data_IF_160386635412
#
_entry.id   IF_160386635412
#
_cell.length_a   1.000
_cell.length_b   1.000
_cell.length_c   1.000
_cell.angle_alpha   90.00
_cell.angle_beta   90.00
_cell.angle_gamma   90.00
#
_symmetry.space_group_name_H-M   'P 1'
#
loop_
_entity.id
_entity.type
_entity.pdbx_description
1 polymer ?
#
# COMPACT_ATOMS: atom_id res chain seq x y z
N UNK A 1 20.72 -66.61 8.58
CA UNK A 1 20.68 -64.80 7.81
C UNK A 1 20.53 -63.87 8.58
N UNK A 2 21.21 -62.98 8.96
CA UNK A 2 20.76 -61.43 9.61
C UNK A 2 21.11 -60.51 8.28
N UNK A 3 19.95 -60.01 7.92
CA UNK A 3 19.62 -58.95 7.14
C UNK A 3 20.30 -57.35 7.55
N UNK A 4 20.96 -56.77 7.04
CA UNK A 4 21.54 -55.39 7.37
C UNK A 4 21.03 -54.53 6.91
N UNK A 5 20.45 -53.54 7.67
CA UNK A 5 19.81 -52.27 6.88
C UNK A 5 20.97 -51.43 6.52
N UNK A 6 20.29 -50.46 5.39
CA UNK A 6 21.52 -49.61 4.93
C UNK A 6 21.12 -48.15 6.01
N UNK A 7 22.21 -47.56 6.09
CA UNK A 7 22.26 -46.36 6.84
C UNK A 7 21.30 -45.24 5.95
N UNK A 8 20.95 -44.39 6.63
CA UNK A 8 20.07 -43.30 6.22
C UNK A 8 21.00 -41.87 5.75
N UNK A 9 20.05 -41.49 4.38
CA UNK A 9 20.59 -40.55 3.50
C UNK A 9 20.64 -39.16 4.60
N UNK A 10 21.92 -38.54 5.03
CA UNK A 10 21.85 -37.08 5.08
C UNK A 10 20.31 -36.17 4.72
N UNK A 11 20.00 -35.67 5.32
CA UNK A 11 18.89 -34.66 5.00
C UNK A 11 19.82 -33.11 4.28
N UNK A 12 19.29 -32.96 3.01
CA UNK A 12 19.32 -32.18 2.50
C UNK A 12 19.35 -30.71 2.96
N UNK A 13 20.45 -29.75 3.45
CA UNK A 13 20.56 -28.58 3.77
C UNK A 13 19.32 -27.60 3.19
N UNK A 14 18.86 -26.89 3.96
CA UNK A 14 17.18 -25.83 3.40
C UNK A 14 18.16 -25.10 2.29
N UNK A 15 17.44 -24.91 1.64
CA UNK A 15 18.33 -23.52 0.33
C UNK A 15 17.71 -22.66 0.99
N UNK A 16 19.52 -21.76 0.81
CA UNK A 16 18.84 -20.40 1.61
C UNK A 16 17.89 -19.29 0.81
N UNK A 17 16.50 -18.93 1.53
CA UNK A 17 15.64 -18.59 0.99
C UNK A 17 15.75 -17.29 0.16
N UNK A 18 15.60 -17.13 -1.41
CA UNK A 18 15.53 -16.48 -2.27
C UNK A 18 15.03 -14.95 -1.74
N UNK A 19 15.42 -13.95 -1.38
CA UNK A 19 14.83 -12.65 -0.83
C UNK A 19 14.19 -12.38 -1.88
N UNK A 20 13.07 -12.68 -2.10
CA UNK A 20 11.76 -11.41 -3.28
C UNK A 20 12.02 -10.73 -3.31
N UNK A 21 12.12 -9.60 -3.83
CA UNK A 21 12.50 -8.28 -4.16
C UNK A 21 11.23 -7.59 -4.77
N UNK A 22 10.35 -6.45 -4.47
CA UNK A 22 9.53 -5.78 -4.97
C UNK A 22 10.19 -4.58 -6.07
N UNK A 23 9.28 -5.03 -7.21
CA UNK A 23 10.29 -4.35 -7.94
C UNK A 23 9.29 -2.88 -8.57
N UNK A 24 8.04 -2.49 -8.41
CA UNK A 24 6.96 -1.75 -8.24
C UNK A 24 6.27 -2.50 -9.42
N UNK A 25 4.86 -2.17 -9.83
CA UNK A 25 3.81 -2.54 -10.77
C UNK A 25 4.48 -1.71 -11.91
N UNK A 26 5.09 -0.62 -12.10
CA UNK A 26 5.29 0.08 -13.35
C UNK A 26 5.97 -0.94 -14.44
N UNK A 27 7.47 -1.77 -13.62
CA UNK A 27 8.14 -2.71 -14.72
C UNK A 27 6.99 -3.92 -15.37
N UNK A 28 6.06 -4.00 -13.83
CA UNK A 28 5.02 -5.46 -14.92
C UNK A 28 4.00 -4.04 -16.18
N UNK A 29 4.22 -3.63 -16.41
CA UNK A 29 3.61 -2.55 -17.22
C UNK A 29 4.34 -2.98 -18.69
N UNK A 30 6.44 -2.88 -18.45
CA UNK A 30 6.44 -2.88 -19.27
C UNK A 30 6.28 -3.90 -20.36
N UNK A 31 5.78 -5.33 -19.76
CA UNK A 31 5.77 -6.23 -20.90
C UNK A 31 3.80 -6.33 -20.55
N UNK A 32 3.47 -5.83 -19.98
CA UNK A 32 1.88 -6.37 -19.98
C UNK A 32 1.16 -5.22 -19.29
N UNK A 33 0.79 -4.18 -20.81
CA UNK A 33 1.09 -2.65 -20.68
C UNK A 33 -1.03 -2.90 -20.92
N UNK A 34 -1.78 -3.48 -21.15
CA UNK A 34 -3.13 -3.61 -21.01
C UNK A 34 -3.66 -3.92 -20.10
N UNK A 35 -2.95 -5.22 -19.32
CA UNK A 35 -3.16 -5.52 -17.72
C UNK A 35 -3.39 -3.91 -16.96
N UNK A 36 -1.78 -3.84 -16.88
CA UNK A 36 -1.49 -2.62 -16.19
C UNK A 36 -2.31 -1.22 -16.04
N UNK A 37 -2.23 -0.88 -17.76
CA UNK A 37 -3.86 0.32 -17.91
C UNK A 37 -5.02 -0.18 -17.12
N UNK A 38 -5.91 -1.30 -17.13
CA UNK A 38 -6.86 -1.98 -16.50
C UNK A 38 -6.59 -1.61 -15.11
N UNK A 39 -5.61 -2.07 -14.72
CA UNK A 39 -5.21 -2.47 -12.90
C UNK A 39 -5.25 -0.97 -12.40
N UNK A 40 -3.90 -0.15 -13.27
CA UNK A 40 -3.75 1.68 -12.26
C UNK A 40 -5.36 2.41 -12.54
N UNK A 41 -6.23 1.89 -13.16
CA UNK A 41 -7.50 3.02 -12.78
C UNK A 41 -8.52 2.14 -11.53
N UNK A 42 -7.95 1.15 -10.99
CA UNK A 42 -8.53 0.46 -9.77
C UNK A 42 -8.03 1.66 -8.54
N UNK A 43 -9.95 1.10 -8.27
CA UNK A 43 -9.62 1.65 -6.30
C UNK A 43 -8.41 1.09 -6.13
N UNK A 44 -8.12 -0.10 -5.84
CA UNK A 44 -7.05 -1.24 -5.35
C UNK A 44 -5.86 -0.65 -5.75
N UNK A 45 -5.09 -0.35 -7.12
CA UNK A 45 -4.14 0.88 -7.50
C UNK A 45 -4.21 2.26 -7.26
N UNK A 46 -5.01 2.49 -6.45
CA UNK A 46 -4.97 3.79 -6.01
C UNK A 46 -5.45 4.00 -4.72
N UNK A 47 -5.27 2.84 -3.92
CA UNK A 47 -6.35 2.78 -2.20
C UNK A 47 -5.42 3.62 -1.57
N UNK A 48 -4.02 3.98 -1.80
CA UNK A 48 -3.31 5.11 -1.01
C UNK A 48 -2.39 5.60 -1.80
N UNK A 49 -2.74 6.88 -1.97
CA UNK A 49 -2.51 8.47 -3.09
C UNK A 49 -2.01 9.32 -2.02
N UNK A 50 -0.99 9.96 -2.77
CA UNK A 50 -0.08 11.46 -2.13
C UNK A 50 -0.99 12.27 -2.85
N UNK A 51 -1.34 12.98 -2.20
CA UNK A 51 -1.88 14.22 -2.50
C UNK A 51 -1.04 15.79 -2.94
N UNK A 52 -0.03 15.45 -3.04
CA UNK A 52 0.94 16.61 -2.75
C UNK A 52 1.16 15.89 -4.44
N UNK A 53 1.24 14.99 -5.20
CA UNK A 53 1.08 14.57 -6.65
C UNK A 53 -0.35 14.71 -7.38
N UNK A 54 -1.07 14.15 -6.34
CA UNK A 54 -2.39 14.21 -6.72
C UNK A 54 -3.54 14.64 -6.04
N UNK A 55 -3.52 16.19 -5.79
CA UNK A 55 -4.78 17.09 -4.85
C UNK A 55 -5.80 16.75 -4.79
N UNK A 56 -6.23 16.55 -6.24
CA UNK A 56 -7.53 15.79 -6.30
C UNK A 56 -8.32 14.72 -5.98
N UNK A 57 -7.47 13.75 -5.24
CA UNK A 57 -7.53 12.94 -4.39
C UNK A 57 -8.24 13.31 -2.99
N UNK A 58 -8.84 14.41 -2.48
CA UNK A 58 -8.71 14.97 -1.19
C UNK A 58 -10.08 15.11 -1.66
N UNK A 59 -11.33 14.61 -0.93
CA UNK A 59 -12.57 14.87 -1.48
C UNK A 59 -13.33 16.04 -0.45
N UNK A 60 -13.15 16.36 0.53
CA UNK A 60 -13.58 17.33 1.85
C UNK A 60 -13.26 18.84 1.37
N UNK A 61 -14.12 19.68 1.47
CA UNK A 61 -13.12 21.12 1.78
C UNK A 61 -12.88 21.57 2.67
N UNK A 62 -11.56 21.59 2.91
CA UNK A 62 -10.73 21.98 4.21
C UNK A 62 -10.48 23.73 4.47
N UNK A 63 -11.75 24.46 3.58
CA UNK A 63 -11.77 25.86 3.73
C UNK A 63 -13.03 25.84 4.43
N UNK A 64 -13.87 25.35 4.58
CA UNK A 64 -14.93 25.26 5.62
C UNK A 64 -14.25 25.24 7.05
N UNK A 65 -15.15 25.43 8.04
CA UNK A 65 -14.03 25.05 9.21
C UNK A 65 -15.15 23.62 10.26
N UNK A 66 -14.61 23.35 10.46
CA UNK A 66 -14.79 21.68 10.84
C UNK A 66 -14.45 21.53 12.59
N UNK A 67 -15.23 21.67 13.06
CA UNK A 67 -14.70 21.50 14.54
C UNK A 67 -14.29 19.75 14.86
N UNK A 68 -14.18 19.09 14.11
CA UNK A 68 -13.77 17.55 13.40
C UNK A 68 -12.30 17.31 13.52
N UNK A 69 -12.41 18.51 12.22
CA UNK A 69 -10.81 19.03 11.74
C UNK A 69 -10.04 19.35 12.44
N UNK A 70 -9.39 18.56 12.76
CA UNK A 70 -7.99 19.31 14.40
C UNK A 70 -6.55 18.98 13.67
N UNK A 71 -6.77 19.09 12.22
CA UNK A 71 -5.38 19.23 11.36
C UNK A 71 -5.93 19.87 9.82
N UNK A 72 -4.66 20.13 9.26
CA UNK A 72 -4.50 20.82 7.83
C UNK A 72 -4.28 20.06 6.55
N UNK A 73 -5.16 20.63 5.74
CA UNK A 73 -4.37 19.91 4.53
C UNK A 73 -3.15 19.76 4.37
N UNK A 74 -2.02 20.33 4.95
CA UNK A 74 -1.15 20.29 4.68
C UNK A 74 0.16 19.37 5.38
N UNK A 75 -0.66 19.00 6.33
CA UNK A 75 -0.11 17.82 7.35
C UNK A 75 -0.87 16.28 6.63
N UNK A 76 -1.61 16.41 5.72
CA UNK A 76 -1.38 14.58 5.20
C UNK A 76 -1.04 14.72 3.95
N UNK A 77 -0.13 13.49 4.52
CA UNK A 77 1.24 13.09 3.77
C UNK A 77 0.38 11.85 2.93
N UNK A 78 -0.56 11.16 3.04
CA UNK A 78 -1.16 10.39 2.31
C UNK A 78 -2.80 10.11 2.67
N UNK A 79 -3.81 9.99 1.47
CA UNK A 79 -4.68 9.11 1.58
C UNK A 79 -5.39 8.16 1.11
N UNK A 80 -6.12 7.62 2.18
CA UNK A 80 -6.48 6.24 2.30
C UNK A 80 -8.15 6.10 1.49
N UNK A 81 -8.30 5.56 0.47
CA UNK A 81 -9.98 4.97 -0.08
C UNK A 81 -10.42 6.42 -0.69
N UNK A 82 -11.26 6.54 -1.63
CA UNK A 82 -11.40 7.68 -2.12
C UNK A 82 -13.41 7.17 -2.38
N UNK A 83 -13.97 5.81 -2.27
CA UNK A 83 -15.00 5.59 -2.61
C UNK A 83 -16.27 5.66 -1.83
N UNK A 84 -16.12 5.28 -0.52
CA UNK A 84 -16.47 5.07 0.40
C UNK A 84 -16.50 6.38 1.97
N UNK A 85 -15.41 5.90 2.18
CA UNK A 85 -14.51 6.32 3.08
C UNK A 85 -13.34 6.91 3.02
N UNK A 86 -13.18 8.47 3.25
CA UNK A 86 -11.27 8.76 3.23
C UNK A 86 -10.59 9.03 4.75
N UNK A 87 -9.54 7.88 4.55
CA UNK A 87 -8.33 8.31 6.09
C UNK A 87 -7.50 8.98 5.48
N UNK A 88 -6.67 10.08 6.69
CA UNK A 88 -5.68 10.53 6.15
C UNK A 88 -4.51 9.95 7.45
N UNK A 89 -3.25 10.42 6.47
CA UNK A 89 -1.95 10.03 7.03
C UNK A 89 -0.81 11.24 7.19
N UNK A 90 -0.67 11.21 8.35
CA UNK A 90 0.89 12.17 8.74
C UNK A 90 1.89 11.81 8.32
N UNK A 91 3.06 12.02 7.98
CA UNK A 91 4.45 11.52 8.09
C UNK A 91 4.97 12.57 9.34
N UNK A 92 6.01 11.63 10.15
CA UNK A 92 6.53 12.32 11.69
C UNK A 92 7.61 11.20 11.31
N UNK A 93 9.12 12.13 11.13
CA UNK A 93 10.39 11.26 10.77
C UNK A 93 10.13 9.91 9.46
N UNK A 94 10.63 9.24 9.78
CA UNK A 94 10.13 7.85 8.82
C UNK A 94 9.50 7.41 9.15
N UNK A 95 8.23 7.13 10.10
CA UNK A 95 7.02 6.61 9.79
C UNK A 95 5.50 7.30 10.09
N UNK A 96 4.39 7.01 9.80
CA UNK A 96 2.76 7.78 9.08
C UNK A 96 1.91 6.90 9.89
N UNK A 97 1.62 8.28 11.02
CA UNK A 97 0.28 7.79 11.46
C UNK A 97 -1.00 8.45 11.38
N UNK A 98 -2.21 7.88 11.36
CA UNK A 98 -3.43 7.73 11.00
C UNK A 98 -3.73 9.60 11.89
N UNK A 99 -4.56 10.17 11.19
CA UNK A 99 -5.31 11.53 11.60
C UNK A 99 -6.35 11.11 11.96
N UNK A 100 -6.84 12.17 13.35
CA UNK A 100 -8.07 11.57 13.89
C UNK A 100 -9.66 11.88 13.32
N UNK A 101 -9.24 12.47 12.30
CA UNK A 101 -10.56 12.29 11.35
C UNK A 101 -10.76 11.46 9.98
N UNK A 102 -11.93 11.20 9.61
CA UNK A 102 -12.61 10.75 8.84
C UNK A 102 -14.01 11.03 7.79
N UNK A 103 -13.44 11.02 6.47
CA UNK A 103 -14.44 11.33 5.93
C UNK A 103 -15.60 10.32 5.20
N UNK A 104 -16.42 10.82 4.84
CA UNK A 104 -17.68 9.49 4.69
C UNK A 104 -18.05 10.41 3.06
N UNK A 105 -17.59 9.63 1.89
CA UNK A 105 -17.84 9.59 0.71
C UNK A 105 -19.70 9.18 0.45
N UNK A 106 -20.16 10.89 0.23
CA UNK A 106 -21.50 11.08 -0.37
C UNK A 106 -21.74 10.80 -1.61
#
# INVERSE_FOLDING_TARGET
>A
MQTQAAPPRPAAAPAAAVQASYVGSTRCGDCHPAIYARWSKTRMANVVTDPKVHPEVIIPDFSKADPLLTFTKDDIAFVYGTKWKQRYFKKVGNDYFPLPAQWDVT
#
